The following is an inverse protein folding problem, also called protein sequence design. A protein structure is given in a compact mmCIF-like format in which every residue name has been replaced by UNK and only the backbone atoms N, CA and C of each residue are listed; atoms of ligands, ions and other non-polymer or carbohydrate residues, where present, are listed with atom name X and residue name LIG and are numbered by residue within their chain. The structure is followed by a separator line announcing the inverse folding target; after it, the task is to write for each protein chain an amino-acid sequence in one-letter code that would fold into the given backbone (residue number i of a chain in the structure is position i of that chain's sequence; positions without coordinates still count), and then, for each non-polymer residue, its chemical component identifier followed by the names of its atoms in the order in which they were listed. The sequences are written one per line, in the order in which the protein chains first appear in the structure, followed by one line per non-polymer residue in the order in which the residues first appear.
data_IF_236921144008
#
_entry.id   IF_236921144008
#
_cell.length_a   1.000
_cell.length_b   1.000
_cell.length_c   1.000
_cell.angle_alpha   90.00
_cell.angle_beta   90.00
_cell.angle_gamma   90.00
#
_symmetry.space_group_name_H-M   'P 1'
#
loop_
_entity.id
_entity.type
_entity.pdbx_description
1 polymer ?
#
# COMPACT_ATOMS: atom_id res chain seq x y z
N UNK A 1 21.11 1.09 -12.65
CA UNK A 1 20.66 1.08 -11.46
C UNK A 1 20.40 1.92 -10.92
N UNK A 2 18.64 1.96 -10.54
CA UNK A 2 18.41 3.17 -10.27
C UNK A 2 18.69 3.10 -8.47
N UNK A 3 18.27 4.80 -8.46
CA UNK A 3 18.78 4.65 -6.49
C UNK A 3 17.46 3.97 -5.84
N UNK A 4 16.50 3.83 -6.51
CA UNK A 4 15.51 3.11 -5.77
C UNK A 4 16.07 1.59 -5.20
N UNK A 5 16.23 0.97 -6.88
CA UNK A 5 16.77 -0.38 -6.61
C UNK A 5 18.17 -0.35 -6.19
N UNK A 6 19.06 0.16 -5.68
CA UNK A 6 20.07 -0.02 -4.95
C UNK A 6 19.58 0.04 -3.34
N UNK A 7 18.92 0.93 -3.14
CA UNK A 7 18.23 1.05 -1.84
C UNK A 7 17.39 0.01 -1.48
N UNK A 8 16.53 -1.11 -2.15
CA UNK A 8 15.72 -2.12 -2.19
C UNK A 8 16.84 -3.53 -1.91
N UNK A 9 18.22 -3.40 -3.17
CA UNK A 9 19.09 -4.24 -2.67
C UNK A 9 20.24 -4.73 -1.22
N UNK A 10 20.39 -3.20 -0.47
CA UNK A 10 20.80 -2.74 0.66
C UNK A 10 20.35 -3.25 1.82
N UNK A 11 18.69 -2.92 1.42
CA UNK A 11 17.89 -2.86 2.35
C UNK A 11 17.96 -4.78 2.67
N UNK A 12 17.56 -5.33 1.54
CA UNK A 12 17.38 -6.35 1.51
C UNK A 12 18.76 -7.48 2.14
N UNK A 13 20.11 -6.85 2.17
CA UNK A 13 21.42 -7.59 2.39
C UNK A 13 21.51 -6.78 3.62
N UNK A 14 21.03 -6.04 4.39
CA UNK A 14 21.12 -5.82 5.67
C UNK A 14 20.14 -6.70 6.66
N UNK A 15 18.85 -6.62 6.02
CA UNK A 15 17.98 -7.96 6.60
C UNK A 15 18.51 -9.36 6.84
N UNK A 16 19.61 -9.85 5.36
CA UNK A 16 20.18 -11.06 5.65
C UNK A 16 20.99 -11.20 6.54
N UNK A 17 21.69 -10.13 7.13
CA UNK A 17 22.96 -10.13 7.97
C UNK A 17 22.22 -9.85 9.37
N UNK A 18 20.75 -9.31 9.61
CA UNK A 18 20.61 -8.97 10.92
C UNK A 18 20.23 -11.14 10.86
N UNK A 19 19.42 -11.44 10.45
CA UNK A 19 18.93 -12.68 10.36
C UNK A 19 20.08 -13.46 10.84
N UNK A 20 21.45 -13.31 9.98
CA UNK A 20 22.23 -14.55 10.46
C UNK A 20 23.01 -14.48 11.66
N UNK A 21 23.32 -13.02 11.97
CA UNK A 21 23.52 -12.63 13.68
C UNK A 21 22.74 -13.01 14.52
N UNK A 22 20.93 -12.96 14.04
CA UNK A 22 20.31 -13.05 15.19
C UNK A 22 19.17 -13.87 14.69
N UNK A 23 19.64 -15.20 14.79
CA UNK A 23 18.86 -16.45 13.97
C UNK A 23 17.79 -16.77 14.53
N UNK A 24 17.32 -16.67 15.85
CA UNK A 24 15.79 -16.72 16.88
C UNK A 24 15.13 -15.67 17.02
N UNK A 25 15.84 -14.26 16.13
CA UNK A 25 14.81 -13.09 16.51
C UNK A 25 13.79 -13.00 15.80
N UNK A 26 12.54 -12.40 16.30
CA UNK A 26 11.60 -11.72 15.25
C UNK A 26 12.44 -10.28 14.98
N UNK A 27 12.14 -9.97 13.93
CA UNK A 27 12.54 -8.79 13.34
C UNK A 27 11.47 -7.78 12.85
N UNK A 28 11.23 -7.02 13.38
CA UNK A 28 10.24 -5.26 12.65
C UNK A 28 11.28 -4.44 12.29
N UNK A 29 10.44 -4.03 10.69
CA UNK A 29 11.11 -3.01 9.65
C UNK A 29 10.13 -2.28 9.76
N UNK A 30 10.58 -0.81 10.32
CA UNK A 30 9.56 0.19 10.47
C UNK A 30 9.66 1.09 8.94
N UNK A 31 8.19 1.32 8.54
CA UNK A 31 8.15 2.26 7.27
C UNK A 31 8.52 3.79 7.12
N UNK A 32 9.80 4.00 6.30
CA UNK A 32 10.27 5.15 5.84
C UNK A 32 9.14 5.98 6.27
N UNK A 33 9.16 7.41 6.86
CA UNK A 33 8.33 8.87 6.85
C UNK A 33 8.32 9.45 5.83
N UNK A 34 7.22 10.01 5.09
CA UNK A 34 7.77 11.16 3.93
C UNK A 34 8.27 12.28 4.78
N UNK A 35 8.73 13.27 4.15
CA UNK A 35 9.31 14.47 4.39
C UNK A 35 7.91 15.54 4.33
N UNK A 36 8.29 16.42 4.74
CA UNK A 36 7.23 17.45 4.61
C UNK A 36 7.51 18.61 3.76
N UNK A 37 7.03 19.42 2.77
CA UNK A 37 7.13 20.20 2.26
C UNK A 37 6.79 20.41 1.04
N UNK A 38 7.38 21.58 -0.55
CA UNK A 38 6.94 21.34 -1.77
C UNK A 38 7.90 21.20 -2.28
N UNK A 39 8.28 21.15 -3.91
CA UNK A 39 9.03 20.75 -4.74
C UNK A 39 9.12 19.35 -5.33
N UNK A 40 9.88 19.99 -6.39
CA UNK A 40 9.89 18.14 -7.25
C UNK A 40 10.87 17.54 -6.91
N UNK A 41 12.34 18.15 -5.78
CA UNK A 41 13.05 17.13 -5.64
C UNK A 41 12.33 16.49 -4.05
N UNK A 42 11.71 17.26 -3.18
CA UNK A 42 10.83 16.40 -2.55
C UNK A 42 9.63 15.38 -2.66
N UNK A 43 9.10 15.56 -3.75
CA UNK A 43 7.91 14.83 -4.17
C UNK A 43 8.66 13.60 -4.79
N UNK A 44 9.97 13.58 -5.44
CA UNK A 44 10.50 12.25 -5.77
C UNK A 44 10.96 12.02 -5.23
N UNK A 45 11.73 12.29 -3.35
CA UNK A 45 12.12 11.85 -2.70
C UNK A 45 11.12 10.77 -2.16
N UNK A 46 9.85 11.28 -2.09
CA UNK A 46 8.60 10.41 -1.06
C UNK A 46 8.55 9.63 -2.02
N UNK A 47 8.03 10.09 -2.87
CA UNK A 47 7.57 8.62 -4.34
C UNK A 47 8.82 7.57 -4.07
N UNK A 48 10.02 7.84 -3.89
CA UNK A 48 10.55 6.67 -3.54
C UNK A 48 11.10 6.42 -2.40
N UNK A 49 10.76 6.77 -1.35
CA UNK A 49 10.46 6.31 -0.13
C UNK A 49 9.18 5.42 -0.15
N UNK A 50 8.26 5.86 -0.52
CA UNK A 50 6.77 5.32 -0.46
C UNK A 50 7.12 3.88 -1.18
N UNK A 51 7.85 4.05 -2.69
CA UNK A 51 8.25 2.68 -3.33
C UNK A 51 8.88 1.74 -2.80
N UNK A 52 10.02 1.79 -2.18
CA UNK A 52 10.94 1.59 -0.87
C UNK A 52 9.91 0.57 0.37
N UNK A 53 8.83 2.10 0.90
CA UNK A 53 8.41 0.62 1.87
C UNK A 53 7.15 -0.65 1.81
N UNK A 54 7.09 -0.22 0.20
CA UNK A 54 5.96 -1.26 -0.89
C UNK A 54 6.57 -2.09 -1.11
N UNK A 55 8.23 -2.38 -1.54
CA UNK A 55 8.95 -3.28 -1.81
C UNK A 55 9.07 -4.37 -0.53
N UNK A 56 9.64 -3.04 0.75
CA UNK A 56 9.61 -3.57 1.81
C UNK A 56 8.37 -4.79 2.63
N UNK A 57 7.55 -4.46 2.68
CA UNK A 57 6.27 -5.17 3.07
C UNK A 57 6.36 -6.20 2.45
N UNK A 58 6.52 -6.34 0.85
CA UNK A 58 6.59 -7.01 0.09
C UNK A 58 7.94 -8.63 0.44
N UNK A 59 8.89 -7.74 1.03
CA UNK A 59 10.09 -8.59 1.50
C UNK A 59 9.45 -9.49 2.74
N UNK A 60 8.95 -8.48 3.55
CA UNK A 60 8.44 -9.29 5.25
C UNK A 60 7.42 -10.03 4.59
N UNK A 61 6.86 -9.68 4.28
CA UNK A 61 4.93 -11.06 4.20
C UNK A 61 5.58 -12.40 3.47
N UNK A 62 7.04 -12.47 2.97
CA UNK A 62 7.72 -13.64 2.53
C UNK A 62 8.10 -14.57 3.61
N UNK A 63 8.68 -13.69 4.96
CA UNK A 63 9.26 -14.36 6.12
C UNK A 63 8.44 -14.25 7.07
N UNK A 64 7.88 -15.45 7.73
CA UNK A 64 7.22 -15.42 9.04
C UNK A 64 8.12 -14.47 10.40
N UNK A 65 9.43 -14.00 10.98
CA UNK A 65 10.15 -13.68 11.40
C UNK A 65 10.40 -12.16 10.88
N UNK A 66 9.58 -11.29 10.29
CA UNK A 66 9.65 -10.13 9.42
C UNK A 66 8.41 -9.89 9.88
N UNK A 67 8.21 -8.50 10.48
CA UNK A 67 7.33 -7.70 10.84
C UNK A 67 7.31 -6.32 9.71
N UNK A 68 6.61 -6.20 9.33
CA UNK A 68 6.44 -4.51 8.57
C UNK A 68 5.29 -3.87 8.96
N UNK A 69 6.30 -2.57 9.60
CA UNK A 69 4.79 -1.47 10.67
C UNK A 69 5.18 -0.29 9.63
N UNK A 70 3.71 -0.17 8.67
CA UNK A 70 3.83 1.43 8.08
C UNK A 70 3.50 2.37 9.53
N UNK A 71 4.40 2.79 10.08
CA UNK A 71 3.94 3.67 10.82
C UNK A 71 3.50 5.38 10.17
N UNK A 72 3.84 5.46 9.14
CA UNK A 72 3.37 6.25 8.16
C UNK A 72 1.43 6.20 8.42
N UNK A 73 0.98 4.99 7.47
CA UNK A 73 -0.17 4.75 7.22
C UNK A 73 -0.92 4.60 8.92
N UNK A 74 -0.64 4.20 9.82
CA UNK A 74 -1.03 3.50 11.27
C UNK A 74 -1.47 5.44 11.54
N UNK A 75 -0.73 6.19 11.70
CA UNK A 75 -0.24 7.93 12.34
C UNK A 75 -1.70 8.56 10.99
N UNK A 76 -1.69 8.24 9.92
CA UNK A 76 -2.72 8.82 9.16
C UNK A 76 -4.03 8.27 9.20
N UNK A 77 -4.36 7.12 10.03
CA UNK A 77 -5.56 6.66 9.84
C UNK A 77 -6.64 7.63 10.40
N UNK A 78 -7.82 7.34 9.54
CA UNK A 78 -8.85 8.46 9.92
C UNK A 78 -9.27 7.53 11.06
N UNK A 79 -9.38 9.13 12.26
CA UNK A 79 -9.94 8.82 13.84
C UNK A 79 -8.99 9.30 14.73
N UNK A 80 -7.72 9.22 14.62
CA UNK A 80 -6.50 9.99 15.09
C UNK A 80 -7.09 11.85 15.46
N UNK A 81 -7.88 12.39 14.81
CA UNK A 81 -7.93 13.67 15.10
C UNK A 81 -7.46 14.98 14.74
N UNK A 82 -6.29 14.72 14.45
CA UNK A 82 -4.68 15.37 13.94
C UNK A 82 -4.19 15.17 12.44
N UNK A 83 -4.13 16.39 11.47
CA UNK A 83 -3.47 16.35 10.41
C UNK A 83 -2.27 15.82 10.63
N UNK A 84 -1.75 14.74 10.17
CA UNK A 84 -0.45 14.35 10.91
C UNK A 84 0.65 15.21 10.11
N UNK A 85 0.80 15.52 8.69
CA UNK A 85 1.45 16.57 8.16
C UNK A 85 1.68 18.05 9.20
N UNK A 86 0.68 18.12 9.71
CA UNK A 86 1.16 19.64 10.21
C UNK A 86 1.39 19.29 11.84
N UNK A 87 1.33 18.30 13.01
CA UNK A 87 1.60 17.93 13.66
C UNK A 87 2.90 17.41 14.39
N UNK A 88 3.21 16.11 13.02
CA UNK A 88 4.18 15.01 13.21
C UNK A 88 5.83 16.21 13.21
N UNK A 89 6.16 16.61 12.30
CA UNK A 89 7.22 17.62 12.03
C UNK A 89 7.39 18.81 12.66
N UNK A 90 8.84 19.17 12.85
CA UNK A 90 9.25 20.06 13.04
C UNK A 90 9.03 21.25 13.03
N UNK A 91 7.82 22.10 13.61
CA UNK A 91 7.78 23.68 12.53
C UNK A 91 8.82 24.74 12.42
N UNK A 92 9.86 24.18 13.29
CA UNK A 92 11.24 25.01 13.13
C UNK A 92 12.38 24.53 12.29
N UNK A 93 12.09 23.25 11.81
CA UNK A 93 12.83 22.58 11.00
C UNK A 93 12.80 23.06 9.18
N UNK A 94 13.08 23.39 8.98
CA UNK A 94 13.04 23.75 7.38
C UNK A 94 13.34 22.50 6.50
N UNK A 95 14.08 21.96 6.87
CA UNK A 95 13.89 20.32 5.71
C UNK A 95 13.29 19.50 5.54
N UNK A 96 12.38 19.95 6.73
CA UNK A 96 10.74 19.16 7.14
C UNK A 96 11.25 17.52 7.10
N UNK A 97 12.40 17.66 7.42
CA UNK A 97 12.74 16.00 7.89
C UNK A 97 12.41 15.09 9.53
N UNK A 98 12.58 16.42 10.06
CA UNK A 98 12.72 16.11 11.56
C UNK A 98 11.33 16.38 12.37
N UNK A 99 11.24 15.51 13.16
CA UNK A 99 9.98 14.71 13.80
C UNK A 99 10.07 15.71 15.17
N UNK A 100 9.08 16.71 15.54
CA UNK A 100 8.46 17.61 16.51
C UNK A 100 8.87 16.64 18.10
N UNK A 101 8.88 16.99 18.88
CA UNK A 101 8.75 16.42 20.02
C UNK A 101 7.23 15.92 20.68
N UNK A 102 5.82 16.28 20.25
CA UNK A 102 5.02 15.49 20.02
C UNK A 102 5.20 14.36 19.10
N UNK A 103 5.31 14.80 18.38
CA UNK A 103 5.20 13.51 17.14
C UNK A 103 5.94 12.31 17.85
N UNK A 104 7.13 12.24 17.93
CA UNK A 104 8.08 11.41 18.88
C UNK A 104 7.20 10.16 19.51
N UNK A 105 6.85 11.49 20.48
CA UNK A 105 6.06 10.24 21.52
C UNK A 105 4.74 9.65 21.48
N UNK A 106 4.04 10.41 20.05
CA UNK A 106 3.16 9.57 19.50
C UNK A 106 3.39 8.54 18.55
N UNK A 107 4.56 8.67 17.99
CA UNK A 107 5.32 7.44 16.95
C UNK A 107 5.58 6.27 17.80
N UNK A 108 6.49 6.73 19.53
CA UNK A 108 6.49 5.75 20.59
C UNK A 108 5.56 5.02 20.94
N UNK A 109 4.25 6.18 21.25
CA UNK A 109 2.60 5.02 21.91
C UNK A 109 2.13 4.14 20.47
N UNK A 110 2.73 4.74 19.81
CA UNK A 110 2.20 3.26 18.26
C UNK A 110 2.54 2.54 18.50
N UNK A 111 4.46 2.18 18.52
CA UNK A 111 5.09 1.36 18.60
C UNK A 111 5.01 0.32 19.59
N UNK A 112 4.63 1.03 20.89
CA UNK A 112 4.69 0.78 22.14
C UNK A 112 3.09 -0.23 21.96
N UNK A 113 2.06 0.15 21.54
CA UNK A 113 1.23 -0.40 21.49
C UNK A 113 0.85 -1.65 20.26
N UNK A 114 1.67 -1.57 19.26
CA UNK A 114 2.10 -2.91 18.27
C UNK A 114 2.83 -3.77 19.15
N UNK A 115 3.86 -3.57 20.08
CA UNK A 115 4.31 -4.52 21.02
C UNK A 115 3.84 -5.37 22.13
N UNK A 116 2.76 -4.19 22.54
CA UNK A 116 1.65 -5.08 23.28
C UNK A 116 0.78 -5.36 23.06
N UNK A 117 0.05 -5.55 22.08
CA UNK A 117 -0.68 -6.57 21.13
C UNK A 117 0.49 -7.94 21.12
N UNK A 118 -0.29 -9.00 21.96
CA UNK A 118 -0.12 -10.25 21.23
C UNK A 118 0.09 -11.01 20.37
N UNK A 119 0.66 -10.05 19.09
CA UNK A 119 0.48 -10.50 18.08
C UNK A 119 1.51 -10.84 17.00
N UNK A 120 2.70 -11.06 17.69
CA UNK A 120 3.49 -10.96 16.94
C UNK A 120 3.61 -12.41 16.17
N UNK A 121 2.70 -13.17 16.53
CA UNK A 121 1.80 -14.64 15.95
C UNK A 121 1.25 -14.24 14.68
N UNK A 122 0.20 -12.86 14.84
CA UNK A 122 -1.26 -13.05 14.03
C UNK A 122 -0.94 -11.79 12.52
N UNK A 123 0.35 -11.08 12.45
CA UNK A 123 0.61 -10.23 11.66
C UNK A 123 0.35 -10.91 10.41
N UNK A 124 -0.49 -11.48 9.94
CA UNK A 124 -0.24 -12.42 8.37
C UNK A 124 -1.28 -10.64 7.92
N UNK A 125 -0.49 -9.99 6.82
CA UNK A 125 -1.13 -9.59 6.35
C UNK A 125 -1.78 -9.69 5.26
N UNK A 126 -3.24 -9.41 5.55
CA UNK A 126 -4.05 -9.34 4.13
C UNK A 126 -4.16 -8.12 3.92
N UNK A 127 -3.69 -7.21 2.92
CA UNK A 127 -3.75 -6.38 2.10
C UNK A 127 -3.69 -6.40 0.71
N UNK A 128 -4.44 -7.93 0.82
CA UNK A 128 -5.62 -8.58 -0.36
C UNK A 128 -6.47 -7.52 -0.29
N UNK A 129 -6.38 -6.60 -1.71
CA UNK A 129 -7.84 -6.41 -2.61
C UNK A 129 -8.70 -7.09 -2.15
N UNK A 130 -9.66 -7.11 -1.97
CA UNK A 130 -11.16 -8.02 -2.47
C UNK A 130 -10.85 -7.83 -4.06
N UNK A 131 -10.72 -8.45 -4.69
CA UNK A 131 -10.52 -9.01 -6.60
C UNK A 131 -12.16 -9.33 -6.45
N UNK A 132 -12.84 -8.34 -6.96
CA UNK A 132 -14.29 -8.57 -6.87
C UNK A 132 -14.36 -9.51 -8.12
N UNK A 133 -14.55 -10.44 -7.76
CA UNK A 133 -14.69 -11.70 -9.01
C UNK A 133 -16.02 -11.38 -9.93
N UNK A 134 -15.55 -10.87 -10.38
CA UNK A 134 -16.38 -10.36 -12.12
C UNK A 134 -16.58 -11.86 -12.43
N UNK A 135 -17.58 -12.54 -11.83
CA UNK A 135 -17.87 -13.62 -12.59
C UNK A 135 -17.47 -14.02 -13.96
N UNK A 136 -16.58 -14.66 -14.52
CA UNK A 136 -16.23 -15.68 -16.13
C UNK A 136 -17.68 -15.99 -16.20
N UNK A 137 -18.73 -15.17 -17.09
CA UNK A 137 -19.72 -15.73 -18.07
C UNK A 137 -18.70 -16.35 -19.42
N UNK A 138 -18.40 -17.88 -19.50
CA UNK A 138 -17.94 -18.25 -20.27
C UNK A 138 -18.80 -18.07 -21.54
N UNK A 139 -18.34 -17.69 -22.72
CA UNK A 139 -18.05 -17.22 -24.10
C UNK A 139 -19.25 -18.92 -24.73
N UNK A 140 -20.89 -18.51 -24.79
CA UNK A 140 -21.35 -19.22 -25.78
C UNK A 140 -21.35 -19.14 -27.23
N UNK A 141 -20.65 -20.06 -27.90
CA UNK A 141 -20.60 -20.48 -29.49
C UNK A 141 -21.94 -20.55 -29.40
N UNK A 142 -22.38 -19.76 -30.78
CA UNK A 142 -23.31 -20.20 -31.97
C UNK A 142 -23.96 -21.42 -32.34
N UNK A 143 -24.87 -21.75 -32.48
CA UNK A 143 -25.50 -22.27 -32.91
C UNK A 143 -27.25 -22.11 -33.75
N UNK A 144 -27.87 -22.16 -34.63
CA UNK A 144 -29.25 -21.60 -35.16
C UNK A 144 -30.05 -22.31 -34.88
N UNK A 145 -31.31 -22.01 -34.90
CA UNK A 145 -32.27 -22.05 -36.29
C UNK A 145 -34.04 -21.62 -35.88
N UNK A 146 -34.76 -21.34 -36.84
CA UNK A 146 -35.35 -21.28 -38.40
C UNK A 146 -36.53 -20.52 -38.05
N UNK A 147 -36.93 -19.74 -39.30
CA UNK A 147 -37.91 -19.32 -39.72
C UNK A 147 -39.66 -19.64 -39.35
N UNK A 148 -40.55 -19.08 -39.29
CA UNK A 148 -41.93 -19.05 -39.82
C UNK A 148 -42.22 -17.49 -40.50
N UNK A 149 -42.45 -17.84 -41.97
CA UNK A 149 -42.96 -16.93 -43.32
C UNK A 149 -44.42 -17.09 -43.13
N UNK A 150 -45.03 -15.94 -43.71
CA UNK A 150 -46.03 -15.36 -44.09
C UNK A 150 -47.04 -14.83 -43.80
N UNK A 151 -47.00 -13.16 -44.55
CA UNK A 151 -47.60 -12.99 -45.44
C UNK A 151 -48.90 -12.11 -46.51
N UNK A 152 -48.92 -11.56 -46.56
CA UNK A 152 -50.31 -10.32 -47.25
C UNK A 152 -50.62 -9.15 -47.15
N UNK A 153 -49.98 -8.71 -48.59
CA UNK A 153 -51.02 -7.75 -49.11
C UNK A 153 -51.05 -5.85 -48.57
N UNK A 154 -50.51 -4.89 -49.86
CA UNK A 154 -51.26 -3.91 -49.99
C UNK A 154 -51.78 -3.14 -49.94
N UNK A 155 -52.00 -1.79 -49.85
CA UNK A 155 -51.26 -0.60 -51.00
C UNK A 155 -50.90 0.38 -50.66
N UNK A 156 -50.82 1.01 -52.11
CA UNK A 156 -50.43 2.60 -51.96
C UNK A 156 -51.52 3.57 -51.64
N UNK A 157 -51.64 4.59 -51.11
CA UNK A 157 -51.67 6.04 -51.43
C UNK A 157 -51.15 7.26 -50.78
N UNK A 158 -50.57 8.07 -51.39
CA UNK A 158 -50.54 9.26 -51.16
C UNK A 158 -51.70 10.13 -50.34
N UNK A 159 -51.29 11.03 -49.81
CA UNK A 159 -51.36 12.30 -49.87
C UNK A 159 -51.76 13.29 -48.36
N UNK A 160 -50.68 13.99 -48.36
CA UNK A 160 -51.36 15.67 -48.37
C UNK A 160 -49.89 16.82 -48.50
#
# INVERSE_FOLDING_TARGET
MTDKEMICVNMTNAINKVKAEFPNADICIFSILPRKGKGQTLTKCNLTSHSVNLYMEKVCSKDQRLSFIDLWDDFCRPGMGVNPIKTLFDKNDPSGVHINSEGAKQLVSLVKNFMSIDRLGEYVTPSGKKRTRSSASTPGSAEKQQSKRQNSSLEETVSK
#
